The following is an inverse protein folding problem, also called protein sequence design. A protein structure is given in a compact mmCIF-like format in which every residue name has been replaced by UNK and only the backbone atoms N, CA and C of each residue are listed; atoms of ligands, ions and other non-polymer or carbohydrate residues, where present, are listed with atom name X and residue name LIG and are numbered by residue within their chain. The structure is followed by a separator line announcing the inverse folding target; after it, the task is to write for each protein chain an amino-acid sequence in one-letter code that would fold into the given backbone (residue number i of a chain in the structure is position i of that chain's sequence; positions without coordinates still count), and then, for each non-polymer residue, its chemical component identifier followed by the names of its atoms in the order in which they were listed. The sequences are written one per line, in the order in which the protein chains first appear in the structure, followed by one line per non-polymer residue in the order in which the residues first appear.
data_IF_449751028538
#
_entry.id   IF_449751028538
#
_cell.length_a   1.000
_cell.length_b   1.000
_cell.length_c   1.000
_cell.angle_alpha   90.00
_cell.angle_beta   90.00
_cell.angle_gamma   90.00
#
_symmetry.space_group_name_H-M   'P 1'
#
loop_
_entity.id
_entity.type
_entity.pdbx_description
1 polymer ?
#
# COMPACT_ATOMS: atom_id res chain seq x y z
N UNK A 1 2.73 28.24 4.92
CA UNK A 1 1.78 27.62 3.85
C UNK A 1 0.83 26.61 4.79
N UNK A 2 0.91 26.23 5.91
CA UNK A 2 -0.01 25.39 6.80
C UNK A 2 -0.97 25.95 6.95
N UNK A 3 -0.72 27.36 7.62
CA UNK A 3 -1.88 28.08 7.85
C UNK A 3 -3.23 28.69 7.07
N UNK A 4 -2.68 28.88 5.93
CA UNK A 4 -3.62 29.35 5.16
C UNK A 4 -4.42 28.05 4.58
N UNK A 5 -4.00 27.36 4.75
CA UNK A 5 -4.82 25.87 4.78
C UNK A 5 -6.48 25.86 5.85
N UNK A 6 -5.65 26.33 6.67
CA UNK A 6 -6.74 26.03 7.86
C UNK A 6 -7.88 27.34 7.75
N UNK A 7 -7.22 28.53 7.74
CA UNK A 7 -8.16 29.75 7.24
C UNK A 7 -9.71 29.39 5.98
N UNK A 8 -8.78 28.48 5.22
CA UNK A 8 -9.88 28.32 4.21
C UNK A 8 -10.88 26.95 4.50
N UNK A 9 -10.40 26.69 5.36
CA UNK A 9 -11.41 25.03 5.93
C UNK A 9 -12.68 26.27 7.07
N UNK A 10 -12.63 27.15 6.99
CA UNK A 10 -13.84 28.25 8.15
C UNK A 10 -14.97 28.03 7.16
N UNK A 11 -14.68 28.58 5.68
CA UNK A 11 -15.43 29.16 4.85
C UNK A 11 -16.53 27.57 4.11
N UNK A 12 -15.90 26.33 4.49
CA UNK A 12 -17.13 25.18 4.33
C UNK A 12 -17.99 24.79 4.74
N UNK A 13 -18.43 25.35 6.05
CA UNK A 13 -19.63 24.97 6.74
C UNK A 13 -20.66 25.62 6.22
N UNK A 14 -20.56 26.13 4.99
CA UNK A 14 -22.05 26.69 4.09
C UNK A 14 -21.99 25.82 2.79
N UNK A 15 -20.72 25.26 2.59
CA UNK A 15 -20.42 24.28 1.46
C UNK A 15 -20.77 23.04 1.56
N UNK A 16 -21.37 22.49 2.81
CA UNK A 16 -21.73 21.20 3.42
C UNK A 16 -21.95 20.16 2.30
N UNK A 17 -23.14 20.81 1.12
CA UNK A 17 -23.83 20.20 -0.13
C UNK A 17 -22.98 19.03 -0.96
N UNK A 18 -21.34 20.50 -1.34
CA UNK A 18 -20.73 20.00 -1.93
C UNK A 18 -19.40 18.60 -2.08
N UNK A 19 -19.34 19.69 -1.19
CA UNK A 19 -17.95 18.81 -0.37
C UNK A 19 -17.57 17.04 -0.08
N UNK A 20 -18.84 16.48 0.68
CA UNK A 20 -19.19 15.41 1.10
C UNK A 20 -19.36 14.48 -0.55
N UNK A 21 -19.97 14.52 -1.49
CA UNK A 21 -19.57 14.21 -2.89
C UNK A 21 -18.39 13.62 -3.48
N UNK A 22 -17.71 15.20 -3.39
CA UNK A 22 -16.14 14.76 -4.10
C UNK A 22 -15.41 14.05 -3.10
N UNK A 23 -15.36 14.18 -1.65
CA UNK A 23 -14.59 13.16 -0.62
C UNK A 23 -15.05 11.65 -0.97
N UNK A 24 -16.33 11.37 -1.24
CA UNK A 24 -16.72 10.30 -1.63
C UNK A 24 -16.16 9.77 -3.17
N UNK A 25 -16.32 10.56 -3.95
CA UNK A 25 -15.19 10.18 -5.36
C UNK A 25 -13.89 9.96 -4.86
N UNK A 26 -13.18 10.64 -4.04
CA UNK A 26 -11.70 10.64 -3.88
C UNK A 26 -11.86 9.11 -3.28
N UNK A 27 -12.53 9.14 -1.86
CA UNK A 27 -12.47 7.17 -1.68
C UNK A 27 -12.39 6.55 -2.70
N UNK A 28 -13.53 6.39 -3.51
CA UNK A 28 -13.52 5.31 -4.40
C UNK A 28 -12.57 5.27 -5.45
N UNK A 29 -11.98 6.39 -5.58
CA UNK A 29 -10.44 6.46 -6.56
C UNK A 29 -9.37 6.00 -5.85
N UNK A 30 -9.17 6.00 -4.37
CA UNK A 30 -8.43 5.52 -3.56
C UNK A 30 -8.82 4.21 -3.58
N UNK A 31 -9.77 3.74 -3.64
CA UNK A 31 -10.02 1.63 -3.61
C UNK A 31 -9.78 1.80 -5.05
N UNK A 32 -9.99 2.19 -5.89
CA UNK A 32 -9.36 1.94 -7.19
C UNK A 32 -7.91 1.71 -7.61
N UNK A 33 -7.03 2.52 -6.95
CA UNK A 33 -6.13 2.67 -7.10
C UNK A 33 -5.22 1.30 -6.10
N UNK A 34 -5.72 1.16 -4.62
CA UNK A 34 -5.64 -0.30 -3.80
C UNK A 34 -5.93 -1.61 -4.81
N UNK A 35 -6.66 -1.96 -5.48
CA UNK A 35 -7.40 -2.83 -5.95
C UNK A 35 -6.22 -3.21 -7.63
N UNK A 36 -5.83 -1.57 -8.22
CA UNK A 36 -5.02 -1.80 -9.59
C UNK A 36 -3.89 -2.00 -9.00
N UNK A 37 -3.06 -1.79 -7.96
CA UNK A 37 -1.47 -1.99 -7.17
C UNK A 37 -1.31 -3.66 -6.92
N UNK A 38 -0.18 -3.58 -6.75
CA UNK A 38 0.27 -5.11 -6.15
C UNK A 38 -0.28 -5.06 -5.04
N UNK A 39 -0.70 -6.77 -4.18
CA UNK A 39 -1.37 -6.87 -3.37
C UNK A 39 -1.05 -6.67 -2.09
N UNK A 40 -0.19 -5.84 -1.50
CA UNK A 40 0.51 -5.60 -0.54
C UNK A 40 -0.55 -4.91 0.89
N UNK A 41 -0.71 -5.74 1.82
CA UNK A 41 -1.77 -5.52 3.16
C UNK A 41 -3.06 -5.16 2.38
N UNK A 42 -3.51 -5.61 1.39
CA UNK A 42 -4.73 -5.49 0.89
C UNK A 42 -5.69 -5.31 1.67
N UNK A 43 -6.01 -6.05 2.93
CA UNK A 43 -7.00 -6.05 3.54
C UNK A 43 -7.37 -5.10 4.72
N UNK A 44 -6.07 -4.74 5.13
CA UNK A 44 -5.70 -3.54 5.68
C UNK A 44 -6.10 -2.03 4.83
N UNK A 45 -5.87 -2.03 3.25
CA UNK A 45 -5.70 -1.22 2.78
C UNK A 45 -7.40 -0.73 2.15
N UNK A 46 -8.01 -2.02 1.86
CA UNK A 46 -9.54 -2.33 2.16
C UNK A 46 -10.52 -1.87 2.92
N UNK A 47 -10.04 -2.09 4.58
CA UNK A 47 -10.65 -1.78 5.37
C UNK A 47 -10.86 -0.27 5.61
N UNK A 48 -9.35 0.42 5.24
CA UNK A 48 -9.55 2.06 5.76
C UNK A 48 -9.91 2.47 4.86
N UNK A 49 -10.27 2.17 3.69
CA UNK A 49 -11.10 3.28 2.34
C UNK A 49 -13.14 3.01 3.22
N UNK A 50 -13.15 1.24 3.66
CA UNK A 50 -14.18 1.62 4.04
C UNK A 50 -14.96 2.09 5.22
N UNK A 51 -13.59 2.95 6.43
CA UNK A 51 -13.68 3.48 7.35
C UNK A 51 -13.75 4.63 7.10
N UNK A 52 -13.05 5.17 6.10
CA UNK A 52 -13.65 6.90 5.82
C UNK A 52 -14.99 6.67 4.93
N UNK A 53 -15.44 5.30 4.04
CA UNK A 53 -16.75 5.29 3.39
C UNK A 53 -17.98 6.29 5.13
N UNK A 54 -17.30 5.03 5.66
CA UNK A 54 -18.95 5.39 7.00
C UNK A 54 -18.13 6.38 7.72
N UNK A 55 -17.53 6.74 7.73
CA UNK A 55 -17.33 8.74 8.21
C UNK A 55 -17.80 9.39 7.58
N UNK A 56 -17.87 9.39 6.25
CA UNK A 56 -18.64 10.70 5.49
C UNK A 56 -20.04 10.67 6.24
N UNK A 57 -20.54 9.41 6.62
CA UNK A 57 -22.24 9.59 7.17
C UNK A 57 -22.50 9.85 8.20
N UNK A 58 -21.39 10.08 9.46
CA UNK A 58 -21.46 10.37 10.66
C UNK A 58 -21.33 11.67 10.82
N UNK A 59 -22.48 12.25 11.37
CA UNK A 59 -22.97 13.86 11.46
C UNK A 59 -21.95 14.93 12.55
N UNK A 60 -21.35 13.95 13.85
CA UNK A 60 -20.70 14.86 14.59
C UNK A 60 -19.26 14.65 14.18
N UNK A 61 -19.08 14.17 12.82
CA UNK A 61 -17.60 14.70 12.51
C UNK A 61 -17.79 15.79 11.37
N UNK A 62 -16.31 16.89 11.84
CA UNK A 62 -16.94 17.78 10.66
C UNK A 62 -16.16 17.66 9.39
N UNK A 63 -16.72 18.50 8.73
CA UNK A 63 -15.89 18.25 6.90
C UNK A 63 -14.44 18.42 6.70
N UNK A 64 -13.80 19.31 7.98
CA UNK A 64 -12.34 19.37 8.05
C UNK A 64 -11.60 18.25 8.42
N UNK A 65 -11.99 17.43 9.40
CA UNK A 65 -12.11 16.28 9.77
C UNK A 65 -12.08 15.07 9.00
N UNK A 66 -13.29 14.94 8.46
CA UNK A 66 -13.51 13.95 7.43
C UNK A 66 -12.53 14.36 6.09
N UNK A 67 -12.03 15.61 5.43
CA UNK A 67 -11.30 15.65 4.58
C UNK A 67 -9.89 15.73 5.26
N UNK A 68 -9.33 15.58 6.29
CA UNK A 68 -8.01 15.34 6.58
C UNK A 68 -7.78 13.69 6.86
N UNK A 69 -8.63 13.25 7.00
CA UNK A 69 -8.59 11.92 7.60
C UNK A 69 -8.63 11.12 5.85
N UNK A 70 -9.30 11.40 4.50
CA UNK A 70 -9.05 11.13 3.12
C UNK A 70 -7.61 11.75 3.01
N UNK A 71 -7.26 13.14 3.08
CA UNK A 71 -5.77 12.99 2.79
C UNK A 71 -4.89 12.46 3.45
N UNK A 72 -4.91 11.90 4.62
CA UNK A 72 -4.00 11.49 5.65
C UNK A 72 -3.83 10.03 4.61
N UNK A 73 -4.77 9.22 3.87
CA UNK A 73 -4.75 7.87 3.79
C UNK A 73 -4.29 8.56 2.34
N UNK A 74 -4.13 9.48 1.38
CA UNK A 74 -3.65 8.99 0.26
C UNK A 74 -1.92 9.67 0.62
N UNK A 75 -1.51 10.16 1.75
CA UNK A 75 -0.42 10.28 1.79
C UNK A 75 0.09 9.21 1.92
N UNK A 76 -0.20 8.38 3.23
CA UNK A 76 0.04 6.83 3.42
C UNK A 76 0.31 6.10 1.97
N UNK A 77 -0.68 6.38 0.44
CA UNK A 77 -0.16 5.32 -0.51
C UNK A 77 0.72 5.98 -0.92
N UNK A 78 1.05 7.34 -1.01
CA UNK A 78 2.15 8.02 -1.84
C UNK A 78 3.19 7.54 -0.99
N UNK A 79 3.95 7.04 0.27
CA UNK A 79 5.16 6.93 1.12
C UNK A 79 5.08 5.39 0.37
N UNK A 80 3.96 4.30 0.36
CA UNK A 80 4.24 2.99 0.01
C UNK A 80 5.46 2.93 -1.44
N UNK A 81 5.05 3.85 -2.05
CA UNK A 81 5.86 4.11 -3.17
C UNK A 81 7.18 4.69 -2.96
N UNK A 82 7.79 4.63 -2.08
CA UNK A 82 9.22 5.26 -1.41
C UNK A 82 9.95 4.10 -0.20
N UNK A 83 9.16 3.57 0.26
CA UNK A 83 9.21 2.85 1.70
C UNK A 83 9.91 1.36 1.44
N UNK A 84 10.09 0.84 1.81
CA UNK A 84 10.59 -0.99 2.12
C UNK A 84 9.88 -1.30 3.51
N UNK A 85 9.69 -2.58 3.48
CA UNK A 85 8.79 -3.52 4.38
C UNK A 85 9.07 -4.64 4.48
N UNK A 86 9.15 -5.09 5.28
CA UNK A 86 8.40 -6.91 5.82
C UNK A 86 7.84 -6.98 7.12
N UNK A 87 6.89 -8.01 6.34
CA UNK A 87 5.82 -8.77 7.68
C UNK A 87 5.16 -9.71 6.89
N UNK A 88 4.88 -10.70 8.14
CA UNK A 88 4.73 -12.23 7.90
C UNK A 88 3.32 -12.16 7.93
N UNK A 89 2.70 -12.39 6.61
CA UNK A 89 1.09 -13.11 6.70
C UNK A 89 0.81 -14.32 5.59
N UNK A 90 -0.48 -14.41 5.51
CA UNK A 90 -0.82 -16.24 4.65
C UNK A 90 -0.24 -15.45 3.11
N UNK A 91 -0.07 -16.41 2.43
CA UNK A 91 0.33 -16.34 1.18
C UNK A 91 -1.01 -16.91 0.22
N UNK A 92 -2.12 -15.82 -0.23
CA UNK A 92 -3.34 -16.16 -0.65
C UNK A 92 -3.62 -17.59 -1.45
N UNK A 93 -2.54 -18.16 -1.88
CA UNK A 93 -2.48 -19.32 -3.18
C UNK A 93 -2.23 -20.79 -2.20
N UNK A 94 -1.81 -20.46 -0.93
CA UNK A 94 -1.74 -22.01 0.00
C UNK A 94 -2.06 -21.58 1.58
N UNK A 95 -2.45 -20.54 1.78
CA UNK A 95 -3.07 -20.11 3.01
C UNK A 95 -1.80 -20.20 3.99
N UNK A 96 -0.48 -20.65 3.61
CA UNK A 96 0.89 -20.94 3.87
C UNK A 96 1.05 -19.74 4.77
N UNK A 97 1.62 -19.39 5.79
CA UNK A 97 2.72 -18.29 6.78
C UNK A 97 3.95 -18.28 5.78
N UNK A 98 4.04 -16.64 5.32
CA UNK A 98 5.05 -16.32 4.67
C UNK A 98 5.51 -15.09 5.13
N UNK A 99 6.97 -14.75 5.01
CA UNK A 99 7.59 -13.41 5.24
C UNK A 99 7.64 -12.26 3.73
N UNK A 100 6.38 -11.65 4.20
CA UNK A 100 6.54 -10.79 2.37
C UNK A 100 7.71 -9.54 2.64
N UNK A 101 8.55 -9.27 1.82
CA UNK A 101 9.35 -7.83 1.76
C UNK A 101 8.78 -7.48 0.24
N UNK A 102 8.29 -5.87 0.63
CA UNK A 102 7.59 -4.72 -0.02
C UNK A 102 9.02 -3.68 -0.53
N UNK A 103 9.34 -3.80 -1.82
CA UNK A 103 9.83 -2.84 -2.18
C UNK A 103 9.50 -1.62 -3.00
N UNK A 104 9.17 -0.26 -2.34
CA UNK A 104 8.08 0.28 -2.78
C UNK A 104 6.46 -0.54 -3.35
N UNK A 105 6.40 0.49 -4.59
CA UNK A 105 5.14 -0.22 -5.19
C UNK A 105 5.23 -1.43 -6.51
N UNK A 106 6.87 -1.15 -7.01
CA UNK A 106 7.21 -1.97 -7.73
C UNK A 106 7.73 -3.67 -8.11
N UNK A 107 7.99 -3.99 -6.38
CA UNK A 107 7.86 -5.36 -6.18
C UNK A 107 7.69 -6.11 -5.07
N UNK A 108 6.68 -7.01 -4.69
CA UNK A 108 6.41 -7.49 -3.56
C UNK A 108 6.70 -9.43 -3.99
N UNK A 109 7.96 -9.81 -2.67
CA UNK A 109 8.67 -11.11 -2.50
C UNK A 109 8.10 -11.64 -1.84
N UNK A 110 8.18 -12.82 -1.69
CA UNK A 110 7.88 -13.55 -0.72
C UNK A 110 8.54 -14.63 0.00
N UNK A 111 8.96 -15.33 0.93
CA UNK A 111 10.03 -16.67 1.28
C UNK A 111 9.25 -16.81 2.61
N UNK A 112 9.06 -18.56 2.77
CA UNK A 112 8.61 -19.10 3.95
C UNK A 112 9.85 -19.14 4.72
N UNK A 113 9.56 -19.07 6.08
CA UNK A 113 10.54 -18.84 7.23
C UNK A 113 11.76 -19.58 7.31
N UNK A 114 11.35 -20.48 6.94
CA UNK A 114 12.42 -21.68 6.54
C UNK A 114 13.79 -21.46 5.12
N UNK A 115 12.88 -20.18 4.39
CA UNK A 115 14.16 -20.62 2.93
C UNK A 115 13.71 -21.56 1.92
N UNK A 116 12.67 -22.54 2.32
CA UNK A 116 12.71 -23.33 1.37
C UNK A 116 11.91 -22.92 0.13
N UNK A 117 10.94 -21.85 -0.14
CA UNK A 117 10.13 -21.64 -0.94
C UNK A 117 10.44 -19.95 -0.92
N UNK A 118 10.87 -19.41 -2.22
CA UNK A 118 10.59 -17.85 -2.59
C UNK A 118 10.18 -17.62 -4.01
N UNK A 119 9.17 -16.38 -4.05
CA UNK A 119 8.74 -15.97 -4.79
C UNK A 119 8.06 -14.44 -5.13
N UNK A 120 7.40 -14.48 -5.63
CA UNK A 120 6.45 -12.55 -5.96
C UNK A 120 5.19 -12.55 -6.67
N UNK A 121 5.47 -11.59 -6.60
CA UNK A 121 4.11 -11.28 -7.26
C UNK A 121 4.35 -10.46 -8.81
N UNK A 122 4.03 -11.30 -9.38
CA UNK A 122 3.79 -10.98 -11.17
C UNK A 122 2.69 -10.23 -11.24
N UNK A 123 3.82 -8.54 -11.67
CA UNK A 123 2.38 -7.92 -11.96
C UNK A 123 1.12 -7.89 -13.71
N UNK A 124 1.71 -8.85 -14.33
CA UNK A 124 1.44 -9.07 -15.33
C UNK A 124 0.91 -10.37 -15.39
N UNK A 125 0.78 -11.12 -14.83
CA UNK A 125 -0.24 -12.19 -14.37
C UNK A 125 -1.32 -11.83 -13.42
N UNK A 126 -0.89 -11.14 -12.51
CA UNK A 126 -1.82 -11.13 -11.37
C UNK A 126 -1.71 -12.06 -10.38
N UNK A 127 -0.38 -13.06 -9.96
CA UNK A 127 -0.40 -14.19 -9.69
C UNK A 127 1.16 -13.98 -8.82
N UNK A 128 0.81 -14.86 -7.49
CA UNK A 128 2.05 -15.41 -7.01
C UNK A 128 2.67 -16.11 -7.48
N UNK A 129 4.20 -16.15 -8.05
CA UNK A 129 5.14 -17.18 -9.07
C UNK A 129 6.41 -17.40 -8.18
N UNK A 130 6.80 -18.62 -7.88
CA UNK A 130 8.20 -19.28 -7.75
C UNK A 130 9.28 -18.81 -8.57
N UNK A 131 10.04 -18.06 -7.71
CA UNK A 131 11.45 -17.50 -7.84
C UNK A 131 12.78 -18.79 -8.12
N UNK A 132 13.62 -18.47 -8.88
CA UNK A 132 14.42 -19.09 -8.95
C UNK A 132 15.52 -19.33 -7.62
N UNK A 133 16.07 -20.40 -6.86
CA UNK A 133 16.65 -20.39 -6.17
C UNK A 133 17.69 -19.72 -5.94
N UNK A 134 18.42 -18.95 -7.37
CA UNK A 134 19.46 -18.37 -7.17
C UNK A 134 19.44 -16.38 -6.20
N UNK A 135 17.83 -16.55 -6.14
CA UNK A 135 17.15 -15.20 -5.77
C UNK A 135 16.76 -15.86 -4.03
N UNK A 136 17.19 -16.66 -3.69
CA UNK A 136 16.55 -17.24 -2.24
C UNK A 136 17.49 -16.27 -1.42
N UNK A 137 19.17 -16.00 -1.50
CA UNK A 137 19.72 -15.54 -0.77
C UNK A 137 19.86 -13.80 -0.65
N UNK A 138 19.40 -13.15 -1.80
CA UNK A 138 19.12 -11.91 -1.95
C UNK A 138 17.63 -11.42 -1.02
N UNK A 139 16.57 -12.55 -1.48
CA UNK A 139 15.46 -11.76 -0.50
C UNK A 139 15.92 -12.11 0.66
N UNK A 140 16.33 -12.91 1.14
CA UNK A 140 16.83 -12.91 2.50
C UNK A 140 16.97 -11.87 3.32
N UNK A 141 18.17 -11.75 2.27
CA UNK A 141 18.92 -10.26 2.70
C UNK A 141 18.17 -9.24 2.88
N UNK A 142 16.92 -8.98 1.77
CA UNK A 142 15.89 -7.80 1.89
C UNK A 142 15.18 -7.83 3.20
N UNK A 143 14.87 -8.91 3.39
CA UNK A 143 13.96 -8.96 4.08
C UNK A 143 14.64 -8.76 5.81
N UNK A 144 15.84 -9.04 6.03
CA UNK A 144 16.25 -8.58 7.13
C UNK A 144 16.92 -7.07 7.47
N UNK A 145 17.17 -6.86 6.05
CA UNK A 145 17.43 -5.29 5.74
C UNK A 145 15.84 -4.55 5.81
N UNK A 146 15.07 -5.00 5.55
CA UNK A 146 14.01 -4.34 5.80
C UNK A 146 13.07 -4.61 7.44
N UNK A 147 13.89 -5.32 8.12
CA UNK A 147 13.45 -5.34 9.23
C UNK A 147 13.88 -4.37 10.33
N UNK A 148 15.68 -4.06 10.00
CA UNK A 148 16.35 -3.18 10.59
C UNK A 148 17.26 -4.41 11.11
N UNK A 149 17.25 -5.70 10.65
CA UNK A 149 18.45 -6.44 11.23
C UNK A 149 19.66 -6.32 10.94
N UNK A 150 19.67 -5.87 9.70
CA UNK A 150 21.06 -5.10 9.12
C UNK A 150 20.98 -3.91 8.29
N UNK A 151 22.37 -3.51 8.52
CA UNK A 151 22.49 -2.20 7.68
C UNK A 151 21.93 -1.92 6.56
N UNK A 152 21.94 -0.85 5.60
CA UNK A 152 21.58 -0.79 4.06
C UNK A 152 22.19 -1.39 3.36
N UNK A 153 22.47 -1.87 2.47
CA UNK A 153 23.35 -3.04 1.32
C UNK A 153 22.71 -3.22 0.23
N UNK A 154 23.45 -3.34 -1.02
CA UNK A 154 22.41 -3.39 -2.61
C UNK A 154 22.36 -4.93 -2.24
N UNK A 155 20.98 -5.29 -3.04
CA UNK A 155 21.08 -6.48 -2.81
C UNK A 155 20.02 -6.66 -4.80
N UNK A 156 20.55 -7.60 -4.98
CA UNK A 156 19.79 -7.64 -6.41
C UNK A 156 18.49 -8.93 -6.69
N UNK A 157 17.58 -8.53 -6.67
CA UNK A 157 16.08 -8.32 -6.46
C UNK A 157 15.85 -8.42 -8.02
N UNK A 158 14.71 -9.71 -8.01
CA UNK A 158 14.07 -9.59 -9.35
C UNK A 158 13.09 -8.44 -9.96
N UNK A 159 13.33 -7.43 -10.74
CA UNK A 159 12.57 -6.18 -10.81
C UNK A 159 11.92 -6.45 -12.51
N UNK A 160 10.45 -6.68 -12.38
CA UNK A 160 9.60 -6.71 -13.82
C UNK A 160 10.51 -5.23 -14.92
N UNK A 161 10.73 -6.20 -16.25
CA UNK A 161 11.67 -5.50 -17.06
C UNK A 161 10.23 -4.38 -17.38
N UNK A 162 10.80 -3.22 -17.94
CA UNK A 162 10.08 -2.28 -18.50
C UNK A 162 8.78 -2.93 -19.49
N UNK A 163 7.80 -2.03 -19.18
CA UNK A 163 6.36 -2.56 -19.67
C UNK A 163 6.65 -1.18 -21.05
N UNK A 164 6.53 -1.95 -22.19
CA UNK A 164 6.40 -1.67 -23.53
C UNK A 164 5.40 -0.31 -23.21
N UNK A 165 5.35 0.72 -23.04
CA UNK A 165 3.89 1.72 -23.42
C UNK A 165 3.33 1.03 -24.42
N UNK A 166 1.55 0.94 -24.78
CA UNK A 166 0.92 0.44 -25.88
C UNK A 166 0.58 1.57 -27.14
#
# INVERSE_FOLDING_TARGET
EIQSINRQLGRLEETNRGVVPLMLEMIDALGAIIEADIPFRIDERRARVERLRQMMDQAEVTASEKYRRVMEAYQGELEFGRTTESYSDSLPTTGQTVDFLRVGRTLLLYQTPDGSSTGWFNPRSRQFEALPDRYRLDVSRGLAIARNERAPDLVTLPVPGPEAAP
#
